data_IF_655428372819
#
_entry.id   IF_655428372819
#
_cell.length_a   1.000
_cell.length_b   1.000
_cell.length_c   1.000
_cell.angle_alpha   90.00
_cell.angle_beta   90.00
_cell.angle_gamma   90.00
#
_symmetry.space_group_name_H-M   'P 1'
#
loop_
_entity.id
_entity.type
_entity.pdbx_description
1 polymer ?
#
# COMPACT_ATOMS: atom_id res chain seq x y z
N UNK A 1 -12.89 -1.60 -2.55
CA UNK A 1 -12.70 -0.48 -1.41
C UNK A 1 -10.83 0.11 -0.77
N UNK A 2 -10.59 1.16 -0.82
CA UNK A 2 -9.66 1.20 -0.28
C UNK A 2 -9.83 1.97 1.17
N UNK A 3 -9.56 0.91 2.25
CA UNK A 3 -9.35 1.52 3.64
C UNK A 3 -8.36 2.73 3.74
N UNK A 4 -8.30 3.48 4.22
CA UNK A 4 -7.23 4.83 4.23
C UNK A 4 -6.98 5.19 5.85
N UNK A 5 -5.95 5.09 6.25
CA UNK A 5 -4.86 5.21 7.46
C UNK A 5 -5.13 6.19 8.63
N UNK A 6 -6.14 7.29 7.64
CA UNK A 6 -6.39 8.59 8.72
C UNK A 6 -7.60 8.61 8.62
N UNK A 7 -8.58 7.40 8.37
CA UNK A 7 -9.94 7.84 8.28
C UNK A 7 -10.46 7.21 9.40
N UNK A 8 -10.43 7.48 10.69
CA UNK A 8 -10.86 6.71 12.03
C UNK A 8 -11.53 5.34 11.89
N UNK A 9 -12.88 5.39 11.27
CA UNK A 9 -13.79 4.16 10.72
C UNK A 9 -13.70 3.11 9.50
N UNK A 10 -12.34 3.19 9.29
CA UNK A 10 -11.71 2.53 8.07
C UNK A 10 -10.40 2.52 7.61
N UNK A 11 -9.62 2.53 8.38
CA UNK A 11 -7.85 2.65 8.56
C UNK A 11 -7.20 1.62 8.96
N UNK A 12 -8.01 0.23 9.13
CA UNK A 12 -7.59 -1.19 9.36
C UNK A 12 -7.65 -2.37 7.99
N UNK A 13 -7.05 -3.39 7.93
CA UNK A 13 -7.32 -4.29 7.16
C UNK A 13 -8.66 -4.88 7.46
N UNK A 14 -8.68 -5.06 9.51
CA UNK A 14 -9.73 -5.96 9.78
C UNK A 14 -10.80 -4.77 9.41
N UNK A 15 -11.18 -3.41 8.92
CA UNK A 15 -12.11 -2.41 9.09
C UNK A 15 -13.05 -2.96 7.44
N UNK A 16 -11.45 -3.15 6.41
CA UNK A 16 -12.09 -3.73 5.12
C UNK A 16 -12.52 -5.05 5.23
N UNK A 17 -12.11 -5.96 5.84
CA UNK A 17 -12.87 -7.18 6.21
C UNK A 17 -14.38 -7.36 6.65
N UNK A 18 -14.55 -6.80 7.64
CA UNK A 18 -16.07 -6.64 8.50
C UNK A 18 -16.66 -5.61 6.89
N UNK A 19 -16.10 -4.96 6.29
CA UNK A 19 -17.09 -4.39 5.42
C UNK A 19 -17.32 -5.28 4.24
N UNK A 20 -16.02 -6.20 4.01
CA UNK A 20 -16.18 -7.00 2.15
C UNK A 20 -17.29 -8.18 3.07
N UNK A 21 -17.49 -8.82 4.21
CA UNK A 21 -18.14 -9.37 4.78
C UNK A 21 -19.50 -9.17 4.89
N UNK A 22 -19.86 -7.96 5.19
CA UNK A 22 -21.21 -7.35 5.59
C UNK A 22 -21.98 -7.25 3.68
N UNK A 23 -20.83 -6.83 2.97
CA UNK A 23 -21.38 -6.85 1.63
C UNK A 23 -21.83 -8.21 1.49
N UNK A 24 -21.11 -9.41 1.43
CA UNK A 24 -21.52 -10.74 0.96
C UNK A 24 -21.37 -11.17 -0.19
N UNK A 25 -20.81 -10.24 -0.93
CA UNK A 25 -20.92 -10.13 -2.54
C UNK A 25 -19.41 -10.58 -2.92
N UNK A 26 -19.20 -11.81 -4.15
CA UNK A 26 -18.08 -12.44 -4.46
C UNK A 26 -16.40 -11.33 -4.88
N UNK A 27 -17.52 -10.30 -5.53
CA UNK A 27 -16.63 -8.88 -5.86
C UNK A 27 -16.27 -8.31 -4.99
N UNK A 28 -16.24 -8.42 -3.48
CA UNK A 28 -15.79 -7.53 -2.64
C UNK A 28 -14.71 -7.68 -2.75
N UNK A 29 -13.72 -6.11 -2.52
CA UNK A 29 -12.83 -6.62 -2.82
C UNK A 29 -11.98 -5.27 -1.97
N UNK A 30 -10.77 -5.46 -1.31
CA UNK A 30 -9.64 -4.22 -1.11
C UNK A 30 -8.95 -3.90 -1.90
N UNK A 31 -8.44 -2.45 -1.90
CA UNK A 31 -6.90 -2.43 -2.34
C UNK A 31 -6.27 -2.00 -1.24
N UNK A 32 -4.81 -2.71 -1.27
CA UNK A 32 -3.61 -2.59 -0.20
C UNK A 32 -2.74 -1.37 -0.36
N UNK A 33 -2.54 -0.97 0.64
CA UNK A 33 -1.48 0.20 0.39
C UNK A 33 -0.55 -0.12 1.81
N UNK A 34 0.49 0.06 1.55
CA UNK A 34 1.81 -0.18 3.16
C UNK A 34 1.45 1.11 3.22
N UNK A 35 2.09 2.54 3.07
CA UNK A 35 1.15 3.58 3.45
C UNK A 35 -0.11 3.61 4.54
N UNK A 36 -1.06 2.93 3.97
CA UNK A 36 -2.48 3.23 4.96
C UNK A 36 -2.01 2.00 5.67
N UNK A 37 -1.35 1.04 5.49
CA UNK A 37 -1.66 -0.01 7.20
C UNK A 37 -0.61 0.65 7.48
N UNK A 38 0.30 1.25 7.29
CA UNK A 38 1.24 1.74 8.65
C UNK A 38 0.74 3.07 9.31
N UNK A 39 0.02 3.98 8.29
CA UNK A 39 -0.76 4.95 8.66
C UNK A 39 -2.14 4.68 9.72
N UNK A 40 -2.48 3.56 9.53
CA UNK A 40 -3.64 3.54 10.69
C UNK A 40 -3.17 2.82 11.47
N UNK A 41 -1.91 2.44 12.03
CA UNK A 41 -1.32 1.80 12.69
C UNK A 41 -2.06 0.69 12.56
N UNK A 42 -2.17 -0.44 11.54
CA UNK A 42 -1.97 -1.52 11.69
C UNK A 42 -0.61 -2.67 11.43
N UNK A 43 -0.89 -3.80 11.81
CA UNK A 43 0.14 -4.44 11.36
C UNK A 43 0.61 -4.89 10.11
N UNK A 44 1.35 -4.80 9.67
CA UNK A 44 1.68 -5.56 8.32
C UNK A 44 1.21 -6.99 8.16
N UNK A 45 1.61 -7.75 9.07
CA UNK A 45 1.27 -9.11 9.32
C UNK A 45 -0.44 -9.15 9.47
N UNK A 46 -1.28 -8.43 9.21
CA UNK A 46 -2.64 -8.36 9.27
C UNK A 46 -2.89 -8.98 7.82
N UNK A 47 -1.94 -8.39 6.85
CA UNK A 47 -2.00 -8.97 5.04
C UNK A 47 -2.60 -10.66 5.21
N UNK A 48 -1.93 -11.46 5.95
CA UNK A 48 -1.80 -12.36 6.02
C UNK A 48 -3.76 -12.86 6.69
N UNK A 49 -4.34 -12.60 6.86
CA UNK A 49 -5.79 -12.14 7.17
C UNK A 49 -6.65 -12.64 5.72
N UNK A 50 -6.35 -12.01 4.43
CA UNK A 50 -6.49 -11.84 3.33
C UNK A 50 -6.70 -13.27 2.34
N UNK A 51 -7.39 -13.17 1.22
CA UNK A 51 -6.87 -13.65 0.55
C UNK A 51 -6.67 -13.28 -0.98
N UNK A 52 -6.39 -14.35 -1.73
CA UNK A 52 -6.01 -13.34 -2.79
C UNK A 52 -7.04 -12.64 -3.64
N UNK A 53 -7.91 -13.08 -3.90
CA UNK A 53 -9.06 -12.92 -4.67
C UNK A 53 -9.96 -11.88 -3.90
N UNK A 54 -9.59 -11.65 -2.69
CA UNK A 54 -10.35 -9.98 -1.82
C UNK A 54 -9.41 -8.85 -1.94
N UNK A 55 -8.52 -9.33 -2.97
CA UNK A 55 -7.11 -8.14 -2.93
C UNK A 55 -7.22 -7.94 -4.70
N UNK A 56 -8.01 -6.31 -4.66
CA UNK A 56 -8.15 -5.90 -6.47
C UNK A 56 -6.79 -5.54 -6.97
N UNK A 57 -6.18 -4.58 -6.38
CA UNK A 57 -4.49 -3.96 -6.45
C UNK A 57 -4.24 -3.72 -5.51
N UNK A 58 -2.63 -4.06 -5.41
CA UNK A 58 -1.99 -3.34 -4.23
C UNK A 58 -1.53 -2.23 -4.85
N UNK A 59 -1.36 -1.22 -4.00
CA UNK A 59 -0.27 0.23 -4.09
C UNK A 59 0.96 -0.02 -3.84
N UNK A 60 2.25 0.21 -4.40
CA UNK A 60 3.28 0.34 -3.63
C UNK A 60 4.35 1.77 -3.82
N UNK A 61 4.53 1.77 -2.97
CA UNK A 61 5.06 3.00 -2.19
C UNK A 61 5.98 3.06 -0.73
N UNK A 62 6.83 3.77 -0.36
CA UNK A 62 7.14 3.83 1.11
C UNK A 62 6.80 5.38 1.22
N UNK A 63 7.23 5.49 3.21
CA UNK A 63 7.00 6.49 3.76
C UNK A 63 8.25 7.32 4.99
N UNK A 64 8.91 8.08 4.83
CA UNK A 64 9.68 9.10 5.66
C UNK A 64 9.64 8.47 6.87
N UNK A 65 10.77 8.68 8.13
CA UNK A 65 10.65 8.01 9.45
C UNK A 65 9.91 9.82 9.46
N UNK A 66 9.91 10.32 8.85
CA UNK A 66 9.65 11.64 9.73
C UNK A 66 8.93 12.89 8.61
N UNK A 67 7.59 13.25 9.26
CA UNK A 67 7.24 13.82 10.22
C UNK A 67 6.62 12.51 10.80
N UNK A 68 6.64 12.39 12.28
CA UNK A 68 5.73 11.01 12.88
C UNK A 68 4.21 10.77 11.94
N UNK A 69 4.28 9.60 12.70
CA UNK A 69 2.60 8.32 11.49
C UNK A 69 1.81 9.40 11.71
N UNK A 70 1.42 10.19 12.65
CA UNK A 70 0.01 10.51 12.89
C UNK A 70 0.28 11.77 12.12
N UNK A 71 1.26 12.84 11.55
CA UNK A 71 1.08 13.95 11.38
C UNK A 71 1.15 13.71 9.49
N UNK A 72 1.58 12.29 8.78
CA UNK A 72 1.35 11.94 7.64
C UNK A 72 0.28 11.56 6.61
N UNK A 73 0.31 12.68 5.89
CA UNK A 73 -0.56 12.52 4.36
C UNK A 73 -0.54 12.01 3.31
N UNK A 74 -1.05 11.64 2.19
CA UNK A 74 -1.05 11.00 1.17
C UNK A 74 0.54 11.60 0.47
N UNK A 75 0.36 12.95 0.77
CA UNK A 75 1.86 13.60 -0.04
C UNK A 75 3.14 13.48 0.75
N UNK A 76 3.52 12.93 2.21
CA UNK A 76 4.45 12.12 2.91
C UNK A 76 4.96 11.18 2.16
N UNK A 77 4.14 10.40 0.79
CA UNK A 77 4.87 9.19 0.62
C UNK A 77 6.05 9.43 -0.27
N UNK A 78 6.71 8.52 -0.57
CA UNK A 78 8.61 8.46 -1.14
C UNK A 78 8.37 7.49 -2.33
N UNK A 79 9.16 7.46 -3.40
CA UNK A 79 9.51 6.31 -3.53
C UNK A 79 9.95 5.29 -3.54
N UNK A 80 9.81 4.14 -3.51
CA UNK A 80 9.72 2.74 -3.23
C UNK A 80 11.24 2.45 -2.60
N UNK A 81 11.65 1.98 -1.33
CA UNK A 81 13.15 2.17 -0.92
C UNK A 81 14.02 3.60 -0.61
N UNK A 82 12.80 4.58 -0.52
CA UNK A 82 13.12 5.43 -0.11
C UNK A 82 13.00 6.12 1.43
N UNK A 83 12.12 5.66 2.38
CA UNK A 83 11.54 5.37 3.47
C UNK A 83 12.41 4.54 4.23
N UNK A 84 11.31 3.97 5.24
CA UNK A 84 11.26 3.26 6.13
C UNK A 84 10.59 2.00 6.49
N UNK A 85 9.64 1.47 5.38
CA UNK A 85 8.77 0.27 5.33
C UNK A 85 9.61 -0.84 4.78
N UNK A 86 9.44 -1.48 5.69
CA UNK A 86 9.67 -3.21 4.90
C UNK A 86 8.92 -3.74 3.90
N UNK A 87 9.06 -2.86 2.19
CA UNK A 87 8.46 -3.51 1.90
C UNK A 87 8.85 -4.78 1.01
N UNK A 88 9.93 -5.23 1.10
CA UNK A 88 10.58 -6.81 1.34
C UNK A 88 9.64 -7.81 1.77
N UNK A 89 9.31 -7.65 3.22
CA UNK A 89 8.34 -8.13 4.38
C UNK A 89 7.13 -7.85 3.49
N UNK A 90 6.38 -7.17 2.98
CA UNK A 90 5.49 -6.77 2.71
C UNK A 90 5.26 -7.85 1.21
N UNK A 91 6.16 -7.71 0.48
CA UNK A 91 5.85 -8.50 -0.81
C UNK A 91 5.87 -9.76 -0.38
N UNK A 92 6.51 -10.12 0.96
CA UNK A 92 6.47 -11.71 1.09
C UNK A 92 4.95 -12.23 1.46
N UNK A 93 4.48 -11.15 2.33
CA UNK A 93 3.17 -11.23 2.89
C UNK A 93 2.01 -11.68 1.73
N UNK A 94 2.09 -10.55 0.88
CA UNK A 94 1.10 -10.67 -0.17
C UNK A 94 1.54 -11.55 -0.84
N UNK A 95 2.59 -12.25 -1.29
CA UNK A 95 3.04 -13.62 -1.61
C UNK A 95 2.21 -14.66 -1.23
N UNK A 96 2.43 -14.83 -0.06
CA UNK A 96 1.64 -15.61 0.73
C UNK A 96 0.39 -16.05 0.74
N UNK A 97 -0.35 -14.74 0.28
CA UNK A 97 -1.98 -14.89 0.16
C UNK A 97 -2.22 -15.55 -0.77
N UNK A 98 -1.38 -15.53 -1.50
CA UNK A 98 -1.59 -16.20 -3.08
C UNK A 98 -1.58 -15.23 -4.03
N UNK A 99 -1.58 -13.95 -3.46
CA UNK A 99 -1.59 -12.67 -4.67
C UNK A 99 -0.91 -12.31 -5.74
N UNK A 100 -0.81 -12.75 -7.34
CA UNK A 100 -0.36 -12.14 -8.53
C UNK A 100 -0.42 -11.52 -9.12
N UNK A 101 -1.81 -10.62 -8.56
CA UNK A 101 -2.04 -9.26 -9.29
C UNK A 101 -0.58 -8.08 -9.22
N UNK A 102 -1.30 -7.16 -9.58
CA UNK A 102 -0.18 -5.86 -10.06
C UNK A 102 -0.20 -4.92 -8.83
N UNK A 103 1.39 -4.47 -8.85
CA UNK A 103 1.85 -3.85 -7.80
C UNK A 103 1.44 -2.17 -8.92
N UNK A 104 0.99 -1.10 -8.28
CA UNK A 104 0.63 0.40 -8.63
C UNK A 104 1.69 0.85 -8.04
N UNK A 105 2.28 1.64 -8.43
CA UNK A 105 3.06 2.79 -7.54
C UNK A 105 2.36 4.40 -7.79
N UNK A 106 1.94 4.58 -6.29
CA UNK A 106 1.03 5.61 -5.61
C UNK A 106 1.26 6.51 -4.98
N UNK A 107 2.04 7.86 -5.20
CA UNK A 107 3.04 8.47 -4.21
C UNK A 107 2.07 10.45 -4.11
N UNK A 108 1.00 10.18 -4.49
CA UNK A 108 0.68 11.82 -4.42
C UNK A 108 1.79 12.44 -3.79
N UNK A 109 2.90 13.06 -4.43
CA UNK A 109 4.31 13.72 -3.70
C UNK A 109 4.55 14.75 -4.98
N UNK A 110 4.21 15.71 -4.65
CA UNK A 110 3.89 17.02 -5.47
C UNK A 110 5.11 17.71 -6.05
N UNK A 111 6.16 17.10 -5.44
CA UNK A 111 7.90 16.84 -5.99
C UNK A 111 7.61 16.31 -7.45
N UNK A 112 7.12 15.29 -7.80
CA UNK A 112 7.41 14.49 -8.70
C UNK A 112 6.25 15.14 -10.27
N UNK A 113 5.24 16.00 -9.52
CA UNK A 113 3.97 16.51 -9.97
C UNK A 113 4.99 17.59 -11.38
N UNK A 114 6.19 18.09 -10.85
CA UNK A 114 7.04 19.35 -11.51
C UNK A 114 7.95 18.33 -12.71
N UNK A 115 8.06 17.38 -12.35
CA UNK A 115 9.22 16.43 -13.27
C UNK A 115 8.79 16.08 -14.66
N UNK A 116 9.59 15.32 -15.48
CA UNK A 116 8.84 15.10 -16.46
C UNK A 116 8.67 13.16 -16.13
N UNK A 117 7.51 13.00 -16.99
CA UNK A 117 6.42 11.96 -16.12
C UNK A 117 7.18 10.96 -16.77
N UNK A 118 7.78 10.49 -17.84
CA UNK A 118 8.40 9.67 -18.07
C UNK A 118 9.54 9.23 -17.57
N UNK A 119 10.16 9.83 -17.15
CA UNK A 119 11.19 9.75 -16.24
C UNK A 119 11.04 9.31 -14.36
N UNK A 120 9.73 9.90 -14.10
CA UNK A 120 9.11 9.58 -12.74
C UNK A 120 8.70 7.84 -12.91
N UNK A 121 8.18 7.87 -14.24
CA UNK A 121 7.53 6.22 -14.15
C UNK A 121 8.77 5.77 -14.39
N UNK A 122 9.32 5.88 -15.09
CA UNK A 122 10.65 4.79 -15.27
C UNK A 122 11.74 4.52 -13.75
N UNK A 123 11.79 5.89 -13.00
CA UNK A 123 12.74 5.58 -11.88
C UNK A 123 11.85 4.87 -10.67
N UNK A 124 10.06 4.95 -10.53
CA UNK A 124 8.95 4.73 -10.11
C UNK A 124 9.55 2.65 -10.29
N UNK A 125 9.55 2.37 -11.44
CA UNK A 125 9.71 1.27 -11.84
C UNK A 125 10.81 0.00 -11.90
N UNK A 126 11.89 0.86 -11.87
CA UNK A 126 13.00 0.20 -11.00
C UNK A 126 13.33 0.11 -9.73
N UNK A 127 13.21 1.29 -9.47
CA UNK A 127 12.65 0.86 -7.01
C UNK A 127 11.85 -0.36 -6.99
N UNK A 128 9.97 -0.26 -7.79
CA UNK A 128 9.78 -1.42 -7.36
C UNK A 128 10.17 -2.37 -7.54
N UNK A 129 10.51 -3.01 -9.12
CA UNK A 129 11.48 -3.98 -9.25
C UNK A 129 12.72 -4.46 -8.30
N UNK A 130 13.48 -3.76 -8.08
CA UNK A 130 14.66 -3.96 -7.19
C UNK A 130 13.76 -4.27 -5.81
N UNK A 131 13.12 -3.82 -5.53
CA UNK A 131 12.71 -4.81 -4.08
C UNK A 131 11.06 -6.12 -4.39
N UNK A 132 11.19 -5.65 -5.54
CA UNK A 132 9.82 -6.95 -5.45
C UNK A 132 10.18 -8.62 -5.81
N UNK A 133 11.12 -8.25 -6.88
CA UNK A 133 12.27 -9.05 -8.08
C UNK A 133 13.50 -9.66 -6.91
N UNK A 134 13.72 -9.13 -5.72
CA UNK A 134 15.23 -9.32 -5.02
C UNK A 134 14.30 -11.07 -3.85
#
# INVERSE_FOLDING_TARGET
>A
MEFLGFVEQLNTIEDALEIMAAADHPHATTVLDPFHIFRGGDDMESITKLQAHQIAVSHFNDTPDSPPREEQHDHSRVMPGEGHLDLARYCELLTATGYDGWLSLELFNEQHWAEDPMEVARIGLEKMRTIAEA
#
